data_IF_869551627555
#
_entry.id   IF_869551627555
#
_cell.length_a   1.000
_cell.length_b   1.000
_cell.length_c   1.000
_cell.angle_alpha   90.00
_cell.angle_beta   90.00
_cell.angle_gamma   90.00
#
_symmetry.space_group_name_H-M   'P 1'
#
loop_
_entity.id
_entity.type
_entity.pdbx_description
1 polymer ?
#
# COMPACT_ATOMS: atom_id res chain seq x y z
N UNK A 1 48.59 -18.33 -34.00
CA UNK A 1 47.35 -19.00 -33.60
C UNK A 1 46.99 -18.87 -32.53
N UNK A 2 47.55 -18.59 -30.85
CA UNK A 2 47.52 -18.55 -29.82
C UNK A 2 46.72 -16.93 -29.53
N UNK A 3 47.23 -16.27 -29.99
CA UNK A 3 46.64 -14.55 -30.19
C UNK A 3 44.92 -14.73 -30.65
N UNK A 4 44.00 -14.95 -31.73
CA UNK A 4 43.29 -15.36 -32.27
C UNK A 4 42.12 -15.95 -31.17
N UNK A 5 42.56 -17.16 -30.34
CA UNK A 5 41.86 -17.95 -29.18
C UNK A 5 41.59 -17.07 -27.86
N UNK A 6 42.58 -16.51 -27.72
CA UNK A 6 42.83 -15.47 -26.37
C UNK A 6 41.24 -14.21 -26.80
N UNK A 7 41.29 -13.58 -28.00
CA UNK A 7 40.10 -12.95 -28.23
C UNK A 7 39.02 -13.40 -28.48
N UNK A 8 38.80 -14.33 -28.90
CA UNK A 8 37.55 -15.13 -28.56
C UNK A 8 36.74 -15.27 -27.45
N UNK A 9 38.02 -15.83 -26.85
CA UNK A 9 37.27 -16.24 -25.12
C UNK A 9 37.34 -14.46 -24.69
N UNK A 10 38.25 -13.38 -24.66
CA UNK A 10 37.77 -12.40 -24.47
C UNK A 10 36.66 -11.63 -24.51
N UNK A 11 35.77 -11.66 -25.87
CA UNK A 11 34.65 -11.62 -27.03
C UNK A 11 32.95 -12.56 -26.05
N UNK A 12 33.74 -13.24 -25.83
CA UNK A 12 32.77 -14.52 -24.94
C UNK A 12 32.33 -14.10 -23.52
N UNK A 13 33.53 -13.28 -22.81
CA UNK A 13 33.18 -13.03 -21.75
C UNK A 13 33.08 -11.41 -21.39
N UNK A 14 32.68 -10.57 -22.25
CA UNK A 14 32.27 -9.35 -22.26
C UNK A 14 30.59 -9.05 -22.60
N UNK A 15 30.06 -10.29 -22.34
CA UNK A 15 28.20 -10.49 -22.79
C UNK A 15 27.72 -10.85 -21.53
N UNK A 16 28.18 -10.34 -20.72
CA UNK A 16 27.59 -10.33 -19.26
C UNK A 16 26.50 -9.17 -19.13
N UNK A 17 25.87 -8.10 -20.55
CA UNK A 17 25.20 -7.53 -19.91
C UNK A 17 24.27 -8.20 -18.37
N UNK A 18 23.99 -7.30 -17.63
CA UNK A 18 23.36 -7.73 -16.71
C UNK A 18 21.97 -7.62 -16.92
N UNK A 19 21.47 -8.72 -17.70
CA UNK A 19 19.73 -9.27 -17.81
C UNK A 19 18.87 -9.44 -16.94
N UNK A 20 18.25 -8.40 -16.20
CA UNK A 20 17.63 -8.85 -15.14
C UNK A 20 17.11 -10.20 -15.07
N UNK A 21 16.81 -11.10 -14.39
CA UNK A 21 16.53 -12.65 -14.37
C UNK A 21 14.74 -12.40 -14.91
N UNK A 22 14.12 -13.38 -15.58
CA UNK A 22 12.78 -13.38 -15.95
C UNK A 22 11.93 -13.41 -15.31
N UNK A 23 10.99 -12.70 -15.01
CA UNK A 23 9.46 -12.78 -14.56
C UNK A 23 9.14 -14.29 -13.93
N UNK A 24 9.41 -14.67 -12.64
CA UNK A 24 8.34 -16.14 -12.77
C UNK A 24 7.29 -16.48 -13.34
N UNK A 25 6.84 -17.36 -13.81
CA UNK A 25 5.71 -17.84 -14.17
C UNK A 25 4.51 -17.26 -13.41
N UNK A 26 3.19 -16.65 -13.42
CA UNK A 26 2.19 -16.52 -12.57
C UNK A 26 1.60 -17.26 -11.95
N UNK A 27 2.13 -17.40 -10.69
CA UNK A 27 1.36 -18.06 -9.64
C UNK A 27 0.39 -17.66 -8.53
N UNK A 28 -0.57 -18.58 -8.31
CA UNK A 28 -1.42 -17.63 -6.84
C UNK A 28 -1.30 -18.26 -5.90
N UNK A 29 -0.74 -17.23 -4.56
CA UNK A 29 -0.85 -17.95 -2.91
C UNK A 29 -2.14 -17.27 -2.35
N UNK A 30 -1.91 -18.03 -1.31
CA UNK A 30 -3.13 -18.52 -0.46
C UNK A 30 -2.86 -17.55 0.99
N UNK A 31 -3.00 -16.46 1.24
CA UNK A 31 -3.11 -15.92 2.44
C UNK A 31 -4.57 -16.38 3.94
N UNK A 32 -4.04 -17.10 4.77
CA UNK A 32 -4.88 -17.64 5.33
C UNK A 32 -4.46 -17.23 7.15
N UNK A 33 -5.20 -16.08 7.79
CA UNK A 33 -4.66 -15.77 9.04
C UNK A 33 -3.27 -15.16 9.22
N UNK A 34 -2.81 -13.94 7.90
CA UNK A 34 -1.94 -13.68 7.90
C UNK A 34 -0.79 -14.74 7.38
N UNK A 35 -0.91 -15.97 7.53
CA UNK A 35 0.60 -16.82 6.84
C UNK A 35 0.08 -17.19 5.53
N UNK A 36 0.85 -16.81 4.55
CA UNK A 36 1.17 -17.46 3.18
C UNK A 36 1.02 -18.65 2.63
N UNK A 37 0.38 -19.71 2.35
CA UNK A 37 0.37 -20.57 1.79
C UNK A 37 0.71 -20.72 -0.18
N UNK A 38 1.16 -21.65 -0.25
CA UNK A 38 1.96 -22.11 -1.51
C UNK A 38 1.06 -22.82 -2.16
N UNK A 39 0.76 -23.29 -3.80
CA UNK A 39 0.18 -24.01 -4.74
C UNK A 39 0.40 -25.30 -3.78
N UNK A 40 -0.55 -26.73 -3.96
CA UNK A 40 -0.30 -27.49 -3.21
C UNK A 40 -0.41 -27.67 -1.76
N UNK A 41 -0.06 -26.39 -1.29
CA UNK A 41 -0.24 -26.83 0.57
C UNK A 41 -1.43 -27.41 1.45
N UNK A 42 -1.10 -27.46 2.31
CA UNK A 42 -2.12 -27.59 3.60
C UNK A 42 -2.15 -27.23 4.48
N UNK A 43 -3.45 -27.06 4.49
CA UNK A 43 -4.08 -25.71 5.57
C UNK A 43 -4.89 -26.66 6.51
N UNK A 44 -4.42 -26.25 7.93
CA UNK A 44 -5.25 -27.11 9.10
C UNK A 44 -6.53 -26.36 9.62
N UNK A 45 -8.01 -27.00 9.71
CA UNK A 45 -9.15 -26.26 9.48
C UNK A 45 -9.70 -26.87 10.74
N UNK A 46 -10.70 -26.75 11.67
CA UNK A 46 -11.52 -27.12 12.44
C UNK A 46 -13.25 -27.28 11.73
N UNK A 47 -13.39 -28.25 11.82
CA UNK A 47 -15.22 -28.27 11.09
C UNK A 47 -15.89 -27.41 11.64
N UNK A 48 -16.49 -26.52 11.12
CA UNK A 48 -17.86 -25.52 11.56
C UNK A 48 -16.87 -24.03 11.26
N UNK A 49 -15.71 -24.47 11.27
CA UNK A 49 -15.07 -23.04 11.31
C UNK A 49 -15.34 -21.86 10.14
N UNK A 50 -14.89 -21.00 10.30
CA UNK A 50 -14.99 -19.82 9.27
C UNK A 50 -13.65 -19.31 9.45
N UNK A 51 -13.09 -18.85 7.94
CA UNK A 51 -11.92 -18.74 7.65
C UNK A 51 -12.17 -17.29 6.54
N UNK A 52 -10.98 -16.46 6.76
CA UNK A 52 -11.13 -15.27 6.12
C UNK A 52 -9.98 -15.89 5.03
N UNK A 53 -10.33 -16.00 3.77
CA UNK A 53 -8.72 -15.84 2.80
C UNK A 53 -8.45 -14.94 1.84
N UNK A 54 -7.48 -14.59 1.16
CA UNK A 54 -7.06 -13.79 0.03
C UNK A 54 -6.33 -14.56 -0.88
N UNK A 55 -6.50 -14.36 -2.31
CA UNK A 55 -5.82 -14.82 -2.89
C UNK A 55 -4.87 -13.52 -3.77
N UNK A 56 -3.66 -13.96 -3.78
CA UNK A 56 -2.88 -13.15 -4.50
C UNK A 56 -2.21 -13.79 -5.42
N UNK A 57 -2.15 -12.85 -6.44
CA UNK A 57 -1.34 -13.68 -7.99
C UNK A 57 -0.01 -12.90 -8.34
N UNK A 58 0.94 -13.95 -8.14
CA UNK A 58 2.07 -13.83 -7.83
C UNK A 58 2.80 -14.09 -9.27
N UNK A 59 4.26 -13.75 -9.55
CA UNK A 59 4.94 -13.89 -10.96
C UNK A 59 4.48 -12.50 -11.82
N UNK A 60 4.90 -12.60 -13.04
CA UNK A 60 4.79 -12.05 -14.28
C UNK A 60 5.01 -10.73 -13.59
N UNK A 61 4.12 -9.14 -14.32
CA UNK A 61 4.18 -8.32 -14.50
C UNK A 61 4.21 -7.92 -12.75
N UNK A 62 3.30 -8.35 -11.78
CA UNK A 62 4.03 -8.27 -10.16
C UNK A 62 5.02 -8.09 -10.08
N UNK A 63 5.99 -9.45 -9.84
CA UNK A 63 7.48 -9.65 -9.88
C UNK A 63 8.02 -8.66 -10.41
N UNK A 64 7.95 -8.53 -12.12
CA UNK A 64 8.71 -7.41 -12.55
C UNK A 64 8.54 -5.71 -11.48
N UNK A 65 7.33 -5.25 -11.22
CA UNK A 65 7.29 -3.90 -10.02
C UNK A 65 7.74 -4.09 -8.88
N UNK A 66 7.23 -5.37 -8.22
CA UNK A 66 7.73 -5.63 -6.99
C UNK A 66 9.44 -5.54 -6.15
N UNK A 67 9.70 -6.20 -7.38
CA UNK A 67 11.50 -6.16 -7.51
C UNK A 67 12.10 -5.72 -8.36
N UNK A 68 12.03 -4.62 -9.16
CA UNK A 68 12.73 -4.48 -10.63
C UNK A 68 14.55 -4.21 -10.29
N UNK A 69 15.05 -4.18 -9.39
CA UNK A 69 16.22 -4.70 -9.46
C UNK A 69 16.70 -5.87 -9.98
N UNK A 70 16.04 -7.06 -9.43
CA UNK A 70 15.79 -8.41 -10.29
C UNK A 70 15.51 -8.47 -11.69
N UNK A 71 14.12 -8.20 -11.75
CA UNK A 71 13.66 -8.71 -12.65
C UNK A 71 13.08 -7.51 -13.59
N UNK A 72 13.64 -6.11 -13.78
CA UNK A 72 13.61 -5.36 -14.79
C UNK A 72 14.81 -4.80 -15.18
N UNK A 73 15.94 -5.43 -15.26
CA UNK A 73 16.94 -4.95 -15.81
C UNK A 73 17.39 -3.65 -15.67
N UNK A 74 17.24 -2.79 -14.64
CA UNK A 74 17.75 -1.06 -13.97
C UNK A 74 19.12 -0.94 -14.86
N UNK A 75 18.99 -0.33 -15.49
CA UNK A 75 20.06 0.26 -16.22
C UNK A 75 20.65 1.34 -15.13
N UNK A 76 21.93 1.85 -15.25
CA UNK A 76 22.88 2.68 -14.05
C UNK A 76 22.15 4.27 -14.57
N UNK A 77 21.64 4.37 -15.33
CA UNK A 77 20.87 5.65 -15.66
C UNK A 77 19.61 5.74 -15.41
N UNK A 78 18.68 4.62 -15.00
CA UNK A 78 17.70 4.40 -14.66
C UNK A 78 17.15 4.26 -13.39
N UNK A 79 16.60 5.39 -12.44
CA UNK A 79 15.93 5.57 -11.05
C UNK A 79 14.47 4.95 -11.51
N UNK A 80 14.21 4.23 -10.25
CA UNK A 80 13.18 3.78 -9.69
C UNK A 80 12.41 4.63 -8.53
N UNK A 81 11.56 5.36 -8.98
CA UNK A 81 10.84 6.31 -8.33
C UNK A 81 10.26 5.66 -6.98
N UNK A 82 9.32 4.60 -7.90
CA UNK A 82 8.48 4.37 -6.71
C UNK A 82 7.95 2.09 -7.56
N UNK A 83 7.75 1.50 -6.20
CA UNK A 83 8.07 -0.07 -6.78
C UNK A 83 7.15 -0.91 -5.40
N UNK A 84 6.63 -1.67 -6.08
CA UNK A 84 5.37 -2.33 -5.16
C UNK A 84 4.71 -3.54 -5.53
N UNK A 85 3.88 -4.37 -4.83
CA UNK A 85 2.57 -5.28 -5.34
C UNK A 85 1.69 -4.59 -6.60
N UNK A 86 1.30 -2.53 -6.46
CA UNK A 86 0.35 -2.51 -7.12
C UNK A 86 1.29 -1.70 -8.26
N UNK A 87 2.13 -1.82 -8.62
CA UNK A 87 2.76 -1.16 -9.84
C UNK A 87 4.30 -0.55 -9.65
N UNK A 88 5.12 0.25 -10.25
CA UNK A 88 6.45 0.91 -10.58
C UNK A 88 6.11 2.11 -11.00
N UNK A 89 6.92 2.90 -11.05
CA UNK A 89 7.25 4.01 -11.53
C UNK A 89 9.26 4.14 -11.80
N UNK A 90 9.50 4.63 -13.23
CA UNK A 90 11.03 4.85 -13.27
C UNK A 90 10.87 6.22 -14.24
N UNK A 91 12.10 6.66 -14.02
CA UNK A 91 12.77 7.56 -14.96
C UNK A 91 14.24 7.19 -15.34
N UNK A 92 14.45 7.45 -16.59
CA UNK A 92 15.96 7.63 -17.38
C UNK A 92 16.46 8.75 -17.85
N UNK A 93 17.78 9.54 -17.72
CA UNK A 93 18.78 10.20 -18.06
C UNK A 93 17.72 11.52 -17.27
N UNK A 94 17.64 11.59 -16.25
CA UNK A 94 16.67 13.00 -15.28
C UNK A 94 15.44 13.24 -15.96
N UNK A 95 14.79 12.36 -16.46
CA UNK A 95 13.37 12.96 -17.12
C UNK A 95 13.22 12.79 -18.46
N UNK A 96 14.42 12.45 -19.17
CA UNK A 96 14.12 12.07 -20.71
C UNK A 96 12.74 11.09 -20.92
N UNK A 97 12.86 9.96 -20.42
CA UNK A 97 12.09 9.19 -20.40
C UNK A 97 11.42 8.73 -18.94
N UNK A 98 10.50 8.24 -18.87
CA UNK A 98 9.62 8.27 -17.82
C UNK A 98 8.64 6.48 -18.04
N UNK A 99 8.73 5.89 -17.09
CA UNK A 99 7.46 4.89 -17.31
C UNK A 99 6.88 4.52 -15.99
N UNK A 100 5.40 3.92 -16.12
CA UNK A 100 4.48 3.81 -15.14
C UNK A 100 3.81 2.76 -15.23
N UNK A 101 4.35 1.49 -14.72
CA UNK A 101 2.93 0.52 -14.42
C UNK A 101 2.14 0.86 -13.66
N UNK A 102 1.13 0.46 -13.41
CA UNK A 102 -0.07 0.34 -12.69
C UNK A 102 -1.18 -1.10 -12.71
N UNK A 103 -1.18 -1.34 -11.24
CA UNK A 103 -2.23 -2.56 -11.59
C UNK A 103 -3.90 -2.17 -11.66
N UNK A 104 -4.47 -2.18 -12.57
CA UNK A 104 -6.02 -1.99 -13.02
C UNK A 104 -7.11 -2.50 -12.53
N UNK A 105 -6.84 -3.89 -11.99
CA UNK A 105 -8.01 -4.76 -12.07
C UNK A 105 -7.17 -6.22 -11.13
N UNK A 106 -7.79 -6.75 -10.62
CA UNK A 106 -7.54 -8.17 -10.10
C UNK A 106 -8.47 -9.29 -9.52
N UNK A 107 -9.07 -9.87 -10.09
CA UNK A 107 -9.99 -10.94 -9.71
C UNK A 107 -10.07 -12.43 -9.22
N UNK A 108 -9.80 -12.76 -8.27
CA UNK A 108 -9.59 -14.33 -7.90
C UNK A 108 -10.86 -14.81 -7.62
N UNK A 109 -11.32 -16.17 -8.69
CA UNK A 109 -12.14 -17.25 -8.57
C UNK A 109 -12.09 -18.15 -7.88
N UNK A 110 -12.81 -18.37 -6.87
CA UNK A 110 -12.54 -19.44 -5.40
C UNK A 110 -13.16 -20.47 -6.05
N UNK A 111 -13.24 -21.50 -6.10
CA UNK A 111 -14.18 -22.95 -6.37
C UNK A 111 -13.35 -23.99 -5.71
N UNK A 112 -14.45 -24.80 -5.49
CA UNK A 112 -14.53 -26.36 -4.54
C UNK A 112 -15.14 -27.26 -4.64
N UNK A 113 -15.55 -28.31 -3.84
CA UNK A 113 -16.78 -29.22 -3.68
C UNK A 113 -17.51 -28.50 -3.49
N UNK A 114 -19.37 -28.78 -3.59
CA UNK A 114 -20.34 -28.14 -3.17
C UNK A 114 -20.60 -27.91 -1.46
N UNK A 115 -19.61 -29.02 -0.56
CA UNK A 115 -19.67 -29.04 1.03
C UNK A 115 -18.90 -27.54 1.20
N UNK A 116 -17.95 -27.03 0.72
CA UNK A 116 -17.53 -26.00 0.93
C UNK A 116 -18.08 -24.76 0.54
N UNK A 117 -18.90 -23.82 1.67
CA UNK A 117 -19.67 -22.44 1.01
C UNK A 117 -18.32 -21.86 0.86
N UNK A 118 -18.47 -20.57 0.09
CA UNK A 118 -17.61 -19.69 -0.55
C UNK A 118 -18.45 -18.58 -0.49
N UNK A 119 -17.87 -17.34 0.35
CA UNK A 119 -19.03 -16.39 0.25
C UNK A 119 -17.19 -14.65 0.00
N UNK A 120 -17.56 -14.52 -1.48
CA UNK A 120 -16.88 -13.04 -1.64
C UNK A 120 -17.27 -12.30 -0.49
N UNK A 121 -16.03 -11.91 -0.01
CA UNK A 121 -16.01 -10.16 0.40
C UNK A 121 -15.73 -9.27 -0.14
N UNK A 122 -15.28 -8.69 -1.04
CA UNK A 122 -15.15 -7.82 -2.00
C UNK A 122 -15.83 -6.98 -2.93
N UNK A 123 -16.18 -5.84 -2.80
CA UNK A 123 -16.69 -5.38 -4.11
C UNK A 123 -15.68 -4.36 -4.97
N UNK A 124 -15.61 -3.69 -5.87
CA UNK A 124 -14.73 -2.35 -6.50
C UNK A 124 -13.12 -3.63 -7.83
N UNK A 125 -13.11 -3.18 -7.53
CA UNK A 125 -11.51 -3.69 -8.86
C UNK A 125 -10.59 -4.44 -8.31
N UNK A 126 -10.59 -4.72 -7.15
CA UNK A 126 -10.03 -5.73 -6.69
C UNK A 126 -11.07 -6.68 -5.59
N UNK A 127 -10.90 -7.87 -5.98
CA UNK A 127 -11.93 -9.22 -5.92
C UNK A 127 -10.93 -10.22 -5.63
N UNK A 128 -10.55 -10.24 -4.16
CA UNK A 128 -9.55 -11.54 -4.27
C UNK A 128 -9.34 -12.18 -2.91
N UNK A 129 -10.67 -11.40 -1.63
CA UNK A 129 -10.90 -11.96 -0.75
C UNK A 129 -12.33 -12.87 -0.75
N UNK A 130 -12.31 -13.93 0.27
CA UNK A 130 -13.59 -14.63 0.64
C UNK A 130 -13.73 -14.92 1.74
N UNK A 131 -14.69 -15.29 2.32
CA UNK A 131 -15.36 -16.23 3.57
C UNK A 131 -15.65 -17.66 3.36
N UNK A 132 -14.55 -18.58 3.83
CA UNK A 132 -15.36 -19.54 3.29
C UNK A 132 -15.54 -20.43 4.89
N UNK A 133 -17.01 -21.15 4.88
CA UNK A 133 -17.35 -21.86 6.08
C UNK A 133 -17.05 -23.32 5.51
N UNK A 134 -16.36 -24.02 6.77
CA UNK A 134 -15.76 -25.52 6.41
C UNK A 134 -17.21 -26.07 6.88
N UNK A 135 -17.28 -27.57 6.37
CA UNK A 135 -18.25 -28.23 6.81
C UNK A 135 -18.44 -28.67 7.94
N UNK A 136 -19.47 -29.56 8.84
CA UNK A 136 -18.75 -30.08 9.93
C UNK A 136 -18.91 -31.26 10.08
N UNK A 137 -19.30 -32.24 9.36
CA UNK A 137 -18.98 -33.13 9.40
C UNK A 137 -18.92 -34.15 7.66
N UNK A 138 -18.71 -34.87 7.41
CA UNK A 138 -18.23 -36.12 5.81
C UNK A 138 -17.15 -36.13 5.09
N UNK A 139 -15.95 -35.08 5.42
CA UNK A 139 -14.60 -35.04 5.18
C UNK A 139 -13.41 -34.48 5.99
N UNK A 140 -12.15 -35.74 5.38
CA UNK A 140 -11.31 -35.09 6.33
C UNK A 140 -10.17 -34.28 5.74
N UNK A 141 -10.44 -34.17 4.15
CA UNK A 141 -9.68 -33.18 3.18
C UNK A 141 -10.06 -32.67 2.48
N UNK A 142 -10.44 -31.37 1.78
CA UNK A 142 -11.27 -30.68 0.41
C UNK A 142 -10.68 -29.86 -0.45
N UNK A 143 -10.18 -29.89 -1.31
CA UNK A 143 -9.43 -29.24 -2.01
C UNK A 143 -10.13 -27.81 -2.68
N UNK A 144 -9.23 -26.39 -2.53
CA UNK A 144 -9.71 -25.06 -2.85
C UNK A 144 -9.22 -25.04 -3.57
N UNK A 145 -9.70 -24.82 -5.16
CA UNK A 145 -9.21 -24.13 -6.17
C UNK A 145 -9.35 -22.48 -6.38
N UNK A 146 -8.09 -21.79 -6.65
CA UNK A 146 -7.85 -20.43 -6.82
C UNK A 146 -7.76 -20.46 -8.36
N UNK A 147 -8.44 -19.37 -9.29
CA UNK A 147 -8.02 -18.85 -10.25
C UNK A 147 -7.93 -17.26 -10.39
N UNK A 148 -6.75 -16.72 -10.00
CA UNK A 148 -6.69 -15.69 -10.47
C UNK A 148 -5.91 -14.36 -11.55
N UNK A 149 -6.69 -13.38 -11.86
CA UNK A 149 -6.22 -12.91 -13.10
C UNK A 149 -6.20 -11.25 -12.97
N UNK A 150 -4.91 -11.10 -13.26
CA UNK A 150 -4.54 -9.28 -12.89
C UNK A 150 -4.66 -8.82 -14.42
N UNK A 151 -4.62 -7.06 -14.72
CA UNK A 151 -5.00 -6.15 -15.13
C UNK A 151 -3.89 -5.00 -15.28
N UNK A 152 -2.85 -4.67 -16.32
CA UNK A 152 -1.81 -4.00 -16.12
C UNK A 152 -2.19 -2.88 -17.04
N UNK A 153 -1.69 -1.79 -16.76
CA UNK A 153 -1.49 -0.61 -17.81
C UNK A 153 -0.44 -0.06 -17.57
N UNK A 154 0.21 0.39 -18.65
CA UNK A 154 1.93 0.87 -18.71
C UNK A 154 1.41 2.30 -19.63
N UNK A 155 1.82 3.11 -18.85
CA UNK A 155 2.36 4.60 -19.87
C UNK A 155 3.76 4.53 -19.55
N UNK A 156 4.51 4.59 -21.02
CA UNK A 156 5.69 5.96 -21.15
C UNK A 156 5.67 7.48 -21.99
N UNK A 157 6.48 7.83 -21.28
CA UNK A 157 6.73 9.39 -21.71
C UNK A 157 8.18 9.20 -22.66
N UNK A 158 8.10 9.78 -23.76
CA UNK A 158 9.28 9.81 -24.61
C UNK A 158 9.38 11.11 -25.05
N UNK A 159 10.74 11.42 -25.52
CA UNK A 159 10.40 13.18 -26.55
C UNK A 159 9.70 13.01 -27.20
N UNK A 160 9.51 11.63 -28.08
CA UNK A 160 8.48 11.41 -29.30
C UNK A 160 6.97 11.19 -28.49
N UNK A 161 6.89 11.75 -27.90
CA UNK A 161 5.58 11.33 -27.18
C UNK A 161 5.43 10.08 -26.11
N UNK A 162 3.87 9.96 -25.81
CA UNK A 162 2.92 8.98 -24.95
C UNK A 162 3.27 7.98 -25.76
N UNK A 163 3.41 6.97 -24.99
CA UNK A 163 2.77 5.15 -25.56
C UNK A 163 2.33 4.79 -24.45
N UNK A 164 1.60 3.62 -24.50
CA UNK A 164 0.40 2.77 -23.93
C UNK A 164 0.69 1.56 -24.25
N UNK A 165 0.71 0.45 -23.00
CA UNK A 165 0.18 -0.84 -23.23
C UNK A 165 -0.61 -1.35 -22.30
N UNK A 166 -1.83 -2.51 -22.52
CA UNK A 166 -1.97 -3.10 -21.49
C UNK A 166 -1.40 -4.41 -21.63
N UNK A 167 -1.28 -5.28 -20.64
CA UNK A 167 -0.95 -6.30 -20.09
C UNK A 167 -1.75 -7.46 -18.83
N UNK A 168 -2.03 -8.43 -19.18
CA UNK A 168 -2.66 -9.41 -18.40
C UNK A 168 -1.63 -10.53 -17.88
N UNK A 169 -2.10 -10.89 -17.16
CA UNK A 169 -1.31 -12.32 -15.82
C UNK A 169 -2.68 -13.15 -15.43
N UNK A 170 -2.54 -14.55 -15.55
CA UNK A 170 -3.34 -15.62 -15.01
C UNK A 170 -2.97 -16.63 -14.06
N UNK A 171 -3.05 -17.17 -13.23
CA UNK A 171 -2.38 -18.22 -12.29
C UNK A 171 -3.47 -19.08 -11.91
N UNK A 172 -3.22 -20.13 -11.76
CA UNK A 172 -4.13 -21.07 -10.70
C UNK A 172 -3.50 -21.90 -9.87
N UNK A 173 -3.93 -21.57 -8.66
CA UNK A 173 -3.30 -22.57 -8.05
C UNK A 173 -4.17 -23.40 -6.95
N UNK A 174 -3.81 -25.12 -6.69
CA UNK A 174 -4.86 -25.55 -5.60
C UNK A 174 -4.63 -25.62 -4.30
N UNK A 175 -5.28 -25.67 -2.91
CA UNK A 175 -4.98 -25.73 -1.60
C UNK A 175 -5.83 -26.98 -1.58
N UNK A 176 -5.27 -27.25 -0.20
CA UNK A 176 -6.34 -28.37 0.75
C UNK A 176 -6.76 -27.63 1.92
N UNK A 177 -7.96 -27.50 2.51
CA UNK A 177 -8.23 -27.91 3.61
C UNK A 177 -8.36 -29.16 4.60
N UNK A 178 -7.28 -29.31 5.60
CA UNK A 178 -7.67 -30.47 6.27
C UNK A 178 -7.97 -29.91 7.41
N UNK A 179 -9.58 -31.11 7.84
CA UNK A 179 -10.38 -30.97 8.75
C UNK A 179 -9.26 -31.91 10.01
N UNK A 180 -8.85 -31.15 10.91
CA UNK A 180 -8.55 -31.46 12.17
C UNK A 180 -9.67 -31.61 13.15
N UNK A 181 -9.69 -33.23 13.30
CA UNK A 181 -10.49 -33.53 14.82
C UNK A 181 -10.11 -33.33 16.04
N UNK A 182 -10.21 -32.54 16.90
CA UNK A 182 -9.46 -32.56 18.17
C UNK A 182 -9.81 -33.76 19.00
N UNK A 183 -9.18 -34.39 19.70
CA UNK A 183 -9.70 -35.45 20.51
C UNK A 183 -10.94 -35.46 21.22
N UNK A 184 -11.66 -35.86 21.67
CA UNK A 184 -12.88 -35.69 22.90
C UNK A 184 -14.32 -34.74 21.93
N UNK A 185 -13.65 -33.69 20.95
CA UNK A 185 -14.03 -32.98 20.43
C UNK A 185 -15.55 -33.84 19.86
N UNK A 186 -16.99 -33.47 20.79
CA UNK A 186 -18.26 -33.46 20.01
C UNK A 186 -19.00 -32.60 19.51
N UNK A 187 -18.43 -31.26 19.99
CA UNK A 187 -19.27 -30.42 19.22
C UNK A 187 -18.14 -29.00 18.29
N UNK A 188 -18.63 -29.00 17.24
CA UNK A 188 -17.19 -27.67 16.89
C UNK A 188 -18.43 -26.68 16.05
N UNK A 189 -18.30 -25.75 16.28
CA UNK A 189 -18.75 -24.48 15.15
C UNK A 189 -17.87 -22.94 15.36
N UNK A 190 -17.86 -22.09 13.85
CA UNK A 190 -17.36 -21.16 14.34
C UNK A 190 -16.77 -20.59 15.36
N UNK A 191 -17.15 -20.41 15.98
CA UNK A 191 -16.99 -19.51 17.63
C UNK A 191 -16.87 -20.78 18.92
N UNK A 192 -17.29 -21.60 18.68
CA UNK A 192 -17.27 -22.79 19.98
C UNK A 192 -16.70 -24.03 19.59
N UNK A 193 -16.34 -24.51 20.68
CA UNK A 193 -15.96 -26.15 20.73
C UNK A 193 -16.51 -26.75 22.05
N UNK A 194 -16.75 -28.17 22.14
CA UNK A 194 -17.38 -28.39 22.99
C UNK A 194 -16.37 -29.66 23.12
N UNK A 195 -16.27 -30.13 24.58
CA UNK A 195 -15.20 -31.79 24.99
C UNK A 195 -15.94 -32.47 25.65
N UNK A 196 -15.73 -33.73 25.72
CA UNK A 196 -16.00 -34.17 27.12
C UNK A 196 -16.94 -35.32 26.37
N UNK A 197 -18.49 -35.49 27.33
CA UNK A 197 -19.30 -36.23 27.25
C UNK A 197 -20.54 -35.32 26.15
N UNK A 198 -21.09 -35.93 25.63
CA UNK A 198 -22.29 -35.09 24.91
C UNK A 198 -23.27 -35.26 25.72
N UNK A 199 -24.63 -33.88 25.86
CA UNK A 199 -25.78 -33.84 26.35
C UNK A 199 -26.52 -33.30 24.84
N UNK A 200 -27.40 -33.40 24.97
CA UNK A 200 -28.38 -33.27 23.71
C UNK A 200 -29.00 -31.89 24.12
N UNK A 201 -29.04 -31.63 25.38
CA UNK A 201 -29.72 -30.07 25.83
C UNK A 201 -28.45 -29.03 25.83
N UNK A 202 -27.45 -29.94 26.34
CA UNK A 202 -25.83 -28.29 26.12
C UNK A 202 -25.56 -28.49 24.75
N UNK A 203 -25.78 -29.86 23.72
CA UNK A 203 -25.85 -29.31 22.37
C UNK A 203 -26.62 -27.76 21.78
N UNK A 204 -28.13 -28.00 21.77
CA UNK A 204 -28.91 -27.03 21.61
C UNK A 204 -28.83 -25.64 21.93
N UNK A 205 -28.12 -25.51 23.40
CA UNK A 205 -27.81 -24.67 23.84
C UNK A 205 -26.47 -23.76 23.00
N UNK A 206 -25.73 -24.52 22.61
CA UNK A 206 -24.32 -24.00 22.01
C UNK A 206 -24.90 -23.40 20.79
N UNK A 207 -25.79 -24.26 19.62
CA UNK A 207 -26.38 -23.70 18.80
C UNK A 207 -26.94 -22.66 18.97
N UNK A 208 -27.90 -22.02 19.93
CA UNK A 208 -28.33 -20.71 20.14
C UNK A 208 -26.99 -19.87 20.21
N UNK A 209 -26.27 -19.88 21.32
CA UNK A 209 -25.01 -19.40 21.36
C UNK A 209 -24.63 -19.32 20.06
N UNK A 210 -23.97 -20.32 18.69
CA UNK A 210 -23.66 -19.68 17.71
C UNK A 210 -24.72 -18.99 16.73
N UNK A 211 -25.80 -18.81 16.97
CA UNK A 211 -26.77 -18.24 16.08
C UNK A 211 -26.69 -16.42 16.56
N UNK A 212 -26.46 -16.64 18.34
CA UNK A 212 -26.58 -14.96 18.47
C UNK A 212 -25.10 -14.60 18.05
N UNK A 213 -24.02 -15.66 18.15
CA UNK A 213 -22.52 -14.81 17.72
C UNK A 213 -22.75 -14.71 16.01
N UNK A 214 -23.80 -14.96 14.99
CA UNK A 214 -24.09 -14.81 13.93
C UNK A 214 -24.96 -13.49 14.09
N UNK A 215 -26.22 -13.54 14.60
CA UNK A 215 -26.71 -12.52 14.44
C UNK A 215 -26.05 -10.82 14.37
N UNK A 216 -25.32 -10.80 15.95
CA UNK A 216 -25.12 -9.84 16.09
C UNK A 216 -24.20 -9.50 15.33
N UNK A 217 -22.67 -10.15 14.71
CA UNK A 217 -22.06 -9.83 13.56
C UNK A 217 -22.59 -9.09 12.38
N UNK A 218 -24.07 -9.45 11.80
CA UNK A 218 -25.04 -9.25 10.78
C UNK A 218 -25.84 -8.01 10.93
N UNK A 219 -26.09 -7.84 12.28
CA UNK A 219 -26.33 -6.25 12.76
C UNK A 219 -25.45 -5.68 13.09
N UNK A 220 -24.63 -5.66 13.37
CA UNK A 220 -22.80 -4.92 13.54
C UNK A 220 -22.49 -3.83 12.42
N UNK A 221 -22.74 -5.03 10.95
CA UNK A 221 -22.25 -4.65 9.84
C UNK A 221 -22.67 -4.09 9.26
N UNK A 222 -24.76 -3.73 9.60
CA UNK A 222 -25.67 -3.06 9.02
C UNK A 222 -25.73 -1.81 10.06
N UNK A 223 -24.79 -1.88 10.71
CA UNK A 223 -24.65 -0.64 11.94
C UNK A 223 -26.22 -0.40 12.78
N UNK A 224 -26.95 -1.75 12.34
CA UNK A 224 -28.25 -1.78 13.74
C UNK A 224 -27.92 -2.07 15.04
N UNK A 225 -26.96 -0.99 15.38
CA UNK A 225 -26.70 -1.42 16.99
C UNK A 225 -27.56 -1.50 18.05
N UNK A 226 -29.13 -1.22 17.99
CA UNK A 226 -30.20 -1.45 18.62
C UNK A 226 -30.54 -2.96 18.82
N UNK A 227 -30.75 -3.59 17.32
CA UNK A 227 -30.67 -4.86 17.47
C UNK A 227 -29.59 -5.70 18.18
N UNK A 228 -28.12 -5.22 17.69
CA UNK A 228 -27.37 -5.72 17.95
C UNK A 228 -26.65 -5.78 19.77
N UNK A 229 -27.11 -4.80 20.73
CA UNK A 229 -27.43 -4.85 21.39
C UNK A 229 -28.69 -5.63 22.30
N UNK A 230 -29.40 -5.89 21.98
CA UNK A 230 -30.86 -7.28 22.00
C UNK A 230 -30.03 -8.76 22.13
N UNK A 231 -29.31 -8.51 20.88
CA UNK A 231 -28.49 -10.18 20.42
C UNK A 231 -27.75 -9.86 21.37
N UNK A 232 -26.90 -9.46 21.96
CA UNK A 232 -25.88 -9.32 22.91
C UNK A 232 -26.14 -9.65 23.87
N UNK A 233 -27.68 -9.55 24.56
CA UNK A 233 -28.16 -9.57 25.81
C UNK A 233 -28.62 -11.43 25.81
N UNK A 234 -29.13 -11.29 25.13
CA UNK A 234 -29.84 -12.96 24.58
C UNK A 234 -28.32 -14.03 24.59
N UNK A 235 -27.53 -13.17 23.51
CA UNK A 235 -25.88 -14.03 24.07
C UNK A 235 -25.71 -14.15 25.45
N UNK A 236 -25.83 -13.54 26.00
CA UNK A 236 -25.14 -13.70 27.61
C UNK A 236 -26.18 -14.44 28.62
N UNK A 237 -27.46 -14.40 28.18
CA UNK A 237 -28.22 -15.41 28.51
C UNK A 237 -28.15 -17.06 28.72
N UNK A 238 -28.07 -17.13 27.05
CA UNK A 238 -27.99 -18.16 26.16
C UNK A 238 -26.53 -19.11 26.93
N UNK A 239 -25.58 -18.14 27.28
CA UNK A 239 -24.74 -18.68 28.00
C UNK A 239 -24.27 -19.10 29.09
N UNK A 240 -25.25 -18.32 30.15
CA UNK A 240 -25.53 -19.04 31.43
C UNK A 240 -26.41 -20.20 31.04
N UNK A 241 -27.75 -20.49 30.16
CA UNK A 241 -28.32 -21.44 30.51
C UNK A 241 -27.27 -22.48 29.82
N UNK A 242 -26.51 -22.76 28.73
CA UNK A 242 -25.55 -23.44 28.77
C UNK A 242 -24.63 -23.71 29.94
N UNK A 243 -24.41 -23.13 30.71
CA UNK A 243 -23.84 -23.24 32.02
C UNK A 243 -24.90 -24.15 33.05
N UNK A 244 -26.06 -23.87 33.19
CA UNK A 244 -27.21 -24.41 33.68
C UNK A 244 -27.56 -26.03 33.35
N UNK A 245 -27.44 -26.02 31.80
CA UNK A 245 -27.32 -27.44 31.42
C UNK A 245 -26.44 -28.17 31.46
N UNK A 246 -25.10 -27.61 31.59
CA UNK A 246 -24.12 -28.26 32.12
C UNK A 246 -24.28 -28.81 33.57
N UNK A 247 -24.24 -27.94 34.64
CA UNK A 247 -25.07 -28.15 35.62
C UNK A 247 -25.75 -28.70 36.11
N UNK A 248 -26.90 -29.48 35.35
CA UNK A 248 -28.23 -30.08 35.49
C UNK A 248 -27.38 -31.49 35.09
N UNK A 249 -26.84 -31.62 33.45
CA UNK A 249 -26.57 -33.19 33.62
C UNK A 249 -25.45 -33.52 34.23
N UNK A 250 -24.32 -33.11 35.04
CA UNK A 250 -23.82 -33.27 35.89
C UNK A 250 -24.68 -33.68 37.20
N UNK A 251 -25.23 -32.72 37.28
CA UNK A 251 -26.34 -33.96 38.83
C UNK A 251 -26.95 -35.24 38.32
N UNK A 252 -27.57 -34.80 37.19
CA UNK A 252 -28.19 -36.58 36.64
C UNK A 252 -26.74 -37.61 36.60
N UNK A 253 -25.86 -37.01 36.02
CA UNK A 253 -24.30 -38.09 35.93
C UNK A 253 -23.16 -37.65 36.24
N UNK A 254 -22.79 -38.30 37.73
CA UNK A 254 -21.49 -37.42 38.17
C UNK A 254 -20.26 -38.04 37.27
N UNK A 255 -20.04 -38.67 36.21
CA UNK A 255 -19.29 -38.78 35.16
C UNK A 255 -19.81 -37.61 34.27
N UNK A 256 -20.11 -36.62 34.08
CA UNK A 256 -20.34 -36.16 32.40
C UNK A 256 -19.41 -35.14 33.20
N UNK A 257 -18.59 -34.59 32.03
CA UNK A 257 -17.35 -33.71 31.84
C UNK A 257 -18.08 -32.80 30.61
N UNK A 258 -17.86 -31.76 30.74
CA UNK A 258 -18.33 -30.94 29.25
C UNK A 258 -17.25 -29.83 29.28
N UNK A 259 -16.51 -29.40 28.99
CA UNK A 259 -15.44 -28.40 28.56
C UNK A 259 -16.08 -27.49 27.41
N UNK A 260 -16.34 -26.30 27.57
CA UNK A 260 -16.39 -24.86 26.74
C UNK A 260 -15.79 -24.46 26.55
N UNK A 261 -15.39 -24.05 24.94
CA UNK A 261 -14.51 -23.27 24.61
C UNK A 261 -14.90 -22.10 23.84
N UNK A 262 -15.14 -20.60 24.03
CA UNK A 262 -15.57 -19.79 23.21
C UNK A 262 -13.89 -19.15 22.31
N UNK A 263 -14.28 -19.12 21.01
CA UNK A 263 -13.40 -18.68 20.41
C UNK A 263 -13.96 -17.17 19.38
N UNK A 264 -12.88 -16.43 19.62
CA UNK A 264 -13.18 -14.98 19.29
C UNK A 264 -14.40 -14.59 19.56
N UNK A 265 -14.97 -13.12 19.03
CA UNK A 265 -16.21 -12.50 20.02
C UNK A 265 -16.93 -12.10 18.29
N UNK A 266 -18.20 -12.13 18.73
CA UNK A 266 -18.93 -11.66 17.69
C UNK A 266 -18.55 -10.53 16.91
N UNK A 267 -17.81 -9.01 17.54
CA UNK A 267 -17.41 -8.20 16.62
C UNK A 267 -16.12 -8.09 16.29
N UNK A 268 -15.44 -9.42 16.09
CA UNK A 268 -14.15 -9.68 15.39
C UNK A 268 -14.06 -9.22 14.12
N UNK A 269 -14.63 -9.06 13.14
CA UNK A 269 -14.54 -8.63 11.66
C UNK A 269 -15.37 -7.05 11.53
N UNK A 270 -16.26 -6.64 12.73
CA UNK A 270 -16.35 -5.14 12.51
C UNK A 270 -15.33 -4.66 13.09
N UNK A 271 -14.43 -5.34 13.87
CA UNK A 271 -12.97 -4.61 14.55
C UNK A 271 -11.65 -4.82 13.63
N UNK A 272 -12.22 -6.01 13.18
CA UNK A 272 -10.85 -5.91 11.37
C UNK A 272 -11.09 -4.84 10.62
N UNK A 273 -12.12 -4.22 10.24
CA UNK A 273 -12.49 -3.12 9.25
C UNK A 273 -12.23 -2.09 10.15
N UNK A 274 -12.81 -1.67 11.25
CA UNK A 274 -12.11 -0.60 12.09
C UNK A 274 -10.41 -0.56 12.32
N UNK A 275 -9.80 -1.39 12.46
CA UNK A 275 -8.04 -1.15 12.15
C UNK A 275 -7.92 -1.48 10.85
N UNK A 276 -8.44 -1.47 9.55
CA UNK A 276 -7.98 -1.37 8.50
C UNK A 276 -7.99 0.08 7.90
N UNK A 277 -9.14 0.51 8.67
CA UNK A 277 -9.76 2.23 8.23
C UNK A 277 -8.50 3.16 9.27
N UNK A 278 -8.65 2.44 10.38
CA UNK A 278 -7.29 3.57 11.14
C UNK A 278 -5.62 3.45 10.60
N UNK A 279 -5.49 2.41 10.31
CA UNK A 279 -4.60 2.03 9.80
C UNK A 279 -4.07 2.62 8.16
N UNK A 280 -5.30 2.64 7.13
CA UNK A 280 -5.49 3.62 6.34
C UNK A 280 -5.42 5.00 6.39
N UNK A 281 -6.40 5.52 7.44
CA UNK A 281 -5.83 6.81 7.68
C UNK A 281 -4.78 7.30 8.65
N UNK A 282 -3.95 6.62 9.19
CA UNK A 282 -2.65 6.64 9.53
C UNK A 282 -1.84 6.95 8.40
N UNK A 283 -1.95 5.77 7.30
CA UNK A 283 -0.79 5.82 6.04
C UNK A 283 -1.20 7.13 5.32
N UNK A 284 -2.57 7.58 5.55
CA UNK A 284 -2.99 9.11 4.97
C UNK A 284 -2.28 10.17 5.56
N UNK A 285 -2.23 10.09 6.76
CA UNK A 285 -1.38 11.52 7.56
C UNK A 285 0.35 11.54 7.37
N UNK A 286 0.74 9.91 6.81
CA UNK A 286 2.23 9.94 6.92
C UNK A 286 2.42 10.23 5.56
N UNK A 287 1.43 9.80 4.53
CA UNK A 287 1.94 10.70 3.10
C UNK A 287 1.98 11.75 2.93
N UNK A 288 0.48 13.09 4.08
CA UNK A 288 0.46 14.69 4.45
C UNK A 288 2.10 15.01 4.56
N UNK A 289 2.77 14.01 5.68
CA UNK A 289 4.03 14.84 6.28
C UNK A 289 4.73 14.87 5.44
N UNK A 290 4.88 13.46 4.44
CA UNK A 290 5.73 13.80 3.42
C UNK A 290 5.70 14.94 2.25
N UNK A 291 4.46 14.88 1.63
CA UNK A 291 4.09 16.04 1.25
C UNK A 291 4.81 17.58 1.52
N UNK A 292 4.59 17.44 3.10
CA UNK A 292 4.58 18.69 3.70
C UNK A 292 6.60 19.41 3.81
N UNK A 293 6.86 17.98 4.13
CA UNK A 293 8.81 17.62 4.69
C UNK A 293 9.22 18.55 2.67
N UNK A 294 8.22 17.50 1.80
CA UNK A 294 9.22 18.06 -0.01
C UNK A 294 8.61 19.58 0.01
N UNK A 295 7.51 20.29 0.54
CA UNK A 295 7.25 21.43 0.19
C UNK A 295 8.16 22.56 1.17
N UNK A 296 8.95 21.91 1.95
CA UNK A 296 9.68 22.79 2.79
C UNK A 296 11.02 22.66 2.17
N UNK A 297 11.50 21.46 1.51
CA UNK A 297 12.49 21.40 0.29
C UNK A 297 12.23 22.04 -0.39
N UNK A 298 11.65 21.85 -1.01
CA UNK A 298 11.29 22.89 -2.45
C UNK A 298 11.58 24.44 -1.92
N UNK A 299 10.48 24.96 -1.34
CA UNK A 299 11.09 26.57 -0.66
C UNK A 299 12.09 26.65 -0.29
N UNK A 300 13.06 26.24 0.15
CA UNK A 300 14.26 26.23 0.40
C UNK A 300 15.60 25.99 -0.94
N UNK A 301 14.93 25.24 -1.61
CA UNK A 301 15.74 25.18 -3.02
C UNK A 301 15.87 26.53 -3.96
N UNK A 302 13.70 26.65 -3.92
CA UNK A 302 13.28 28.07 -4.45
C UNK A 302 13.66 29.13 -4.19
N UNK A 303 14.11 29.47 -2.55
CA UNK A 303 14.65 30.29 -2.45
C UNK A 303 16.38 30.72 -2.62
N UNK A 304 17.28 29.68 -2.64
CA UNK A 304 18.17 29.45 -3.06
C UNK A 304 18.69 29.95 -4.75
N UNK A 305 17.72 29.08 -5.38
CA UNK A 305 17.76 29.13 -6.77
C UNK A 305 17.27 31.30 -7.07
N UNK A 306 16.12 31.75 -6.54
CA UNK A 306 15.78 32.65 -6.62
C UNK A 306 16.76 33.74 -5.89
N UNK A 307 17.73 33.82 -4.87
CA UNK A 307 19.10 34.17 -4.44
C UNK A 307 20.08 34.49 -5.56
N UNK A 308 20.37 33.70 -6.06
CA UNK A 308 21.33 32.88 -7.29
C UNK A 308 20.78 33.65 -8.49
N UNK A 309 19.52 33.50 -8.55
CA UNK A 309 18.54 34.34 -10.24
C UNK A 309 18.77 36.14 -9.47
N UNK A 310 18.55 36.50 -8.51
CA UNK A 310 18.42 38.18 -8.12
C UNK A 310 20.21 38.59 -8.35
N UNK A 311 21.23 37.26 -7.67
CA UNK A 311 22.27 38.46 -7.88
C UNK A 311 22.82 38.33 -9.85
N UNK A 312 22.59 37.58 -10.18
CA UNK A 312 23.10 37.08 -11.66
C UNK A 312 21.65 38.07 -12.49
N UNK A 313 21.00 38.64 -12.33
CA UNK A 313 20.14 39.51 -12.48
C UNK A 313 20.62 41.31 -12.52
N UNK A 314 21.02 41.22 -11.30
CA UNK A 314 21.45 42.48 -11.09
C UNK A 314 22.92 42.89 -11.66
N UNK A 315 23.80 41.41 -11.95
CA UNK A 315 25.19 41.62 -12.79
C UNK A 315 24.58 41.78 -14.09
N UNK A 316 23.78 41.29 -14.52
CA UNK A 316 22.62 41.60 -16.25
C UNK A 316 22.30 43.23 -16.31
N UNK A 317 21.74 43.59 -15.40
CA UNK A 317 21.31 45.18 -15.46
C UNK A 317 22.66 46.03 -15.58
N UNK A 318 23.75 45.56 -14.44
CA UNK A 318 24.86 46.26 -14.81
C UNK A 318 25.41 46.07 -16.19
N UNK A 319 25.40 44.94 -16.92
CA UNK A 319 26.22 44.86 -17.97
C UNK A 319 25.53 45.83 -19.31
N UNK A 320 24.38 46.22 -18.50
CA UNK A 320 22.85 46.93 -19.58
C UNK A 320 23.35 48.44 -19.62
N UNK A 321 23.86 48.58 -18.25
CA UNK A 321 24.55 49.93 -18.05
C UNK A 321 26.35 50.12 -18.24
N UNK A 322 26.91 49.19 -18.42
CA UNK A 322 28.20 49.45 -19.19
C UNK A 322 27.68 49.28 -20.76
N UNK A 323 26.91 48.81 -21.39
CA UNK A 323 26.49 48.76 -22.96
C UNK A 323 26.21 50.46 -23.35
N UNK A 324 25.32 51.21 -22.30
CA UNK A 324 25.15 52.77 -22.57
C UNK A 324 26.24 53.69 -22.75
N UNK A 325 27.22 52.83 -21.56
CA UNK A 325 28.40 54.03 -21.40
C UNK A 325 29.76 53.63 -22.76
N UNK A 326 29.47 52.28 -23.17
CA UNK A 326 29.78 52.30 -24.47
C UNK A 326 29.68 52.74 -26.06
N UNK A 327 28.51 53.60 -25.59
CA UNK A 327 27.61 53.68 -26.75
C UNK A 327 27.71 55.21 -26.87
N UNK A 328 29.14 55.90 -25.90
CA UNK A 328 29.53 57.07 -26.41
C UNK A 328 30.64 57.27 -27.59
N UNK A 329 30.57 58.00 -28.63
CA UNK A 329 31.33 58.02 -29.50
C UNK A 329 32.80 57.94 -29.70
N UNK A 330 33.25 57.02 -29.70
CA UNK A 330 34.49 56.64 -30.01
C UNK A 330 35.24 58.69 -30.19
N UNK A 331 35.80 59.37 -29.63
CA UNK A 331 36.21 60.37 -30.65
C UNK A 331 35.93 61.74 -29.49
N UNK A 332 35.07 61.33 -28.55
CA UNK A 332 34.72 62.49 -28.04
C UNK A 332 35.99 62.62 -26.97
N UNK A 333 36.71 62.46 -26.76
CA UNK A 333 38.05 62.56 -26.02
C UNK A 333 38.94 63.80 -26.68
N UNK A 334 39.00 63.65 -28.61
CA UNK A 334 39.55 64.24 -29.26
C UNK A 334 39.26 65.60 -28.93
N UNK A 335 37.78 65.91 -28.89
CA UNK A 335 37.13 67.03 -28.94
C UNK A 335 37.20 67.81 -27.89
N UNK A 336 37.05 67.30 -26.80
CA UNK A 336 37.12 67.44 -25.02
C UNK A 336 38.49 67.82 -24.82
N UNK A 337 39.49 67.10 -25.34
CA UNK A 337 41.11 67.57 -24.92
C UNK A 337 41.14 69.09 -25.92
N UNK A 338 40.21 69.61 -26.92
CA UNK A 338 40.82 71.07 -27.26
C UNK A 338 40.26 72.15 -26.16
N UNK A 339 38.94 71.90 -25.56
CA UNK A 339 38.35 72.75 -24.40
C UNK A 339 39.18 72.32 -23.29
N UNK A 340 39.61 71.06 -22.38
CA UNK A 340 40.19 70.84 -21.14
C UNK A 340 41.56 70.33 -21.54
N UNK A 341 43.00 71.16 -21.16
CA UNK A 341 43.80 71.41 -21.29
C UNK A 341 44.66 70.38 -20.62
N UNK A 342 43.94 70.94 -19.11
CA UNK A 342 44.40 70.31 -17.55
C UNK A 342 43.96 68.91 -17.35
N UNK A 343 43.56 68.52 -18.09
CA UNK A 343 43.29 66.99 -18.16
C UNK A 343 42.32 67.19 -16.84
N UNK A 344 41.57 67.63 -16.69
CA UNK A 344 40.49 67.72 -15.35
C UNK A 344 39.75 66.35 -15.62
N UNK A 345 38.59 66.65 -16.62
CA UNK A 345 38.19 65.38 -16.95
C UNK A 345 39.02 64.11 -17.47
N UNK A 346 40.29 63.59 -16.33
CA UNK A 346 40.42 62.56 -16.55
C UNK A 346 40.15 61.19 -17.04
N UNK A 347 40.35 60.35 -17.64
CA UNK A 347 40.00 59.32 -18.45
C UNK A 347 38.84 58.45 -17.73
N UNK A 348 37.88 58.74 -18.54
CA UNK A 348 36.76 57.68 -17.69
C UNK A 348 37.22 56.03 -17.94
N UNK A 349 37.99 55.99 -16.67
CA UNK A 349 39.17 54.28 -16.56
C UNK A 349 37.38 53.35 -15.64
N UNK A 350 36.86 53.16 -16.55
CA UNK A 350 35.91 51.83 -15.78
C UNK A 350 36.96 50.73 -15.35
N UNK A 351 36.56 50.69 -13.92
CA UNK A 351 37.41 49.86 -13.10
C UNK A 351 37.65 47.99 -14.03
N UNK A 352 38.84 48.14 -13.66
CA UNK A 352 39.32 46.46 -14.23
C UNK A 352 38.86 45.59 -14.11
N UNK A 353 37.84 45.47 -12.79
CA UNK A 353 36.93 44.86 -12.18
C UNK A 353 35.72 44.85 -13.17
N UNK A 354 35.17 45.19 -13.88
CA UNK A 354 33.70 45.65 -14.73
C UNK A 354 34.00 44.99 -15.70
N UNK A 355 35.37 45.22 -16.46
CA UNK A 355 35.54 44.22 -17.30
C UNK A 355 35.88 42.50 -17.41
N UNK A 356 36.01 42.14 -16.10
CA UNK A 356 36.32 40.82 -15.26
C UNK A 356 34.53 40.43 -15.28
N UNK A 357 33.99 41.16 -15.17
CA UNK A 357 32.55 40.88 -14.58
C UNK A 357 31.92 40.46 -16.02
N UNK A 358 31.99 41.65 -17.05
CA UNK A 358 31.91 41.44 -18.94
C UNK A 358 32.19 39.95 -19.31
N UNK A 359 33.04 39.80 -18.98
CA UNK A 359 33.92 38.03 -19.50
C UNK A 359 33.30 37.23 -18.86
N UNK A 360 32.85 37.00 -17.48
CA UNK A 360 31.87 36.45 -16.91
C UNK A 360 30.27 36.22 -16.96
N UNK A 361 29.82 37.35 -17.12
CA UNK A 361 28.20 37.81 -17.92
C UNK A 361 27.74 37.41 -19.38
N UNK A 362 29.11 36.54 -20.03
CA UNK A 362 28.47 36.05 -21.48
C UNK A 362 28.63 34.38 -21.40
N UNK A 363 28.90 33.89 -20.28
CA UNK A 363 29.03 32.33 -19.69
C UNK A 363 27.00 32.40 -19.29
N UNK A 364 27.01 33.35 -18.64
CA UNK A 364 25.60 33.38 -17.62
C UNK A 364 24.51 33.62 -18.33
N UNK A 365 24.16 33.70 -19.64
CA UNK A 365 22.52 34.18 -20.78
C UNK A 365 22.10 33.03 -20.36
N UNK A 366 22.85 31.58 -20.92
CA UNK A 366 22.35 30.15 -20.36
C UNK A 366 21.97 30.10 -19.15
N UNK A 367 22.52 30.30 -17.92
CA UNK A 367 22.73 29.71 -16.51
C UNK A 367 21.11 30.60 -16.31
N UNK A 368 20.86 31.62 -16.49
CA UNK A 368 19.34 32.59 -16.33
C UNK A 368 18.77 31.43 -16.97
N UNK A 369 18.20 31.92 -18.17
CA UNK A 369 17.44 30.49 -19.03
C UNK A 369 16.95 29.33 -18.24
N UNK A 370 18.19 28.58 -17.63
CA UNK A 370 18.01 27.32 -16.85
C UNK A 370 17.85 27.56 -15.43
N UNK A 371 18.44 28.57 -15.07
CA UNK A 371 17.38 29.32 -13.56
C UNK A 371 16.09 29.51 -13.36
N UNK A 372 15.58 30.41 -14.47
CA UNK A 372 13.74 30.25 -14.73
C UNK A 372 13.21 29.02 -14.89
N UNK A 373 13.79 27.90 -15.85
CA UNK A 373 13.41 27.04 -15.63
C UNK A 373 13.01 26.17 -15.09
N UNK A 374 14.20 26.16 -14.04
CA UNK A 374 14.52 25.41 -12.95
C UNK A 374 13.27 25.61 -11.50
N UNK A 375 13.18 27.64 -11.21
CA UNK A 375 12.48 28.13 -10.55
C UNK A 375 10.94 27.78 -11.00
N UNK A 376 10.49 27.44 -12.01
CA UNK A 376 9.04 27.41 -12.71
C UNK A 376 9.08 26.04 -12.70
N UNK A 377 9.98 24.67 -12.72
CA UNK A 377 9.67 23.32 -12.51
C UNK A 377 9.59 23.17 -10.92
N UNK A 378 10.49 23.90 -10.04
CA UNK A 378 10.25 23.76 -8.62
C UNK A 378 8.60 24.41 -7.93
N UNK A 379 8.62 25.62 -8.91
CA UNK A 379 7.39 25.85 -8.62
C UNK A 379 6.09 25.26 -8.29
N UNK A 380 5.99 24.40 -9.78
CA UNK A 380 5.35 23.42 -10.26
C UNK A 380 5.10 22.23 -9.04
N UNK A 381 6.21 21.89 -8.90
CA UNK A 381 5.89 20.84 -7.94
C UNK A 381 6.09 20.75 -6.36
N UNK A 382 5.96 22.41 -6.10
CA UNK A 382 5.35 22.81 -4.80
C UNK A 382 4.23 22.67 -4.84
N UNK A 383 3.45 23.61 -6.59
CA UNK A 383 1.83 23.22 -6.01
C UNK A 383 1.58 22.26 -5.76
N UNK A 384 1.71 21.18 -6.86
CA UNK A 384 1.48 19.47 -6.59
C UNK A 384 1.61 19.15 -5.56
N UNK A 385 2.62 19.31 -4.62
CA UNK A 385 2.72 19.01 -3.21
C UNK A 385 1.48 19.83 -2.05
N UNK A 386 1.63 20.60 -2.31
CA UNK A 386 0.37 21.46 -1.63
C UNK A 386 -1.15 21.42 -1.92
N UNK A 387 -1.30 20.41 -3.19
CA UNK A 387 -2.62 20.08 -4.09
C UNK A 387 -3.40 19.08 -2.92
N UNK A 388 -1.65 18.08 -2.74
CA UNK A 388 -1.84 16.76 -2.81
C UNK A 388 -1.76 16.69 -1.16
N UNK A 389 -1.77 17.42 -0.61
CA UNK A 389 -2.15 17.45 1.07
C UNK A 389 -3.38 18.29 1.28
N UNK A 390 -3.59 19.37 0.40
CA UNK A 390 -5.44 19.36 0.74
C UNK A 390 -6.33 18.02 0.68
N UNK A 391 -5.98 17.57 -0.55
CA UNK A 391 -6.74 16.31 -0.89
C UNK A 391 -6.64 15.38 0.52
N UNK A 392 -5.17 14.81 0.77
CA UNK A 392 -5.18 14.03 1.89
C UNK A 392 -5.89 14.28 3.34
N UNK A 393 -6.38 15.81 3.65
CA UNK A 393 -6.52 16.44 4.75
C UNK A 393 -8.12 15.98 4.15
N UNK A 394 -8.79 16.01 3.38
CA UNK A 394 -10.32 15.61 2.95
C UNK A 394 -10.44 14.70 2.99
N UNK A 395 -9.91 13.62 2.74
CA UNK A 395 -10.13 12.06 2.50
C UNK A 395 -9.99 11.66 4.24
N UNK A 396 -8.52 11.86 4.90
CA UNK A 396 -8.35 11.38 6.10
C UNK A 396 -9.92 11.91 7.32
N UNK A 397 -10.59 12.96 7.01
CA UNK A 397 -11.84 13.52 7.19
C UNK A 397 -12.68 12.89 6.93
N UNK A 398 -12.90 12.00 5.99
CA UNK A 398 -13.79 11.38 5.40
C UNK A 398 -13.46 9.62 6.28
N UNK A 399 -12.44 9.17 6.36
CA UNK A 399 -12.15 8.41 6.47
C UNK A 399 -12.11 8.19 8.75
N UNK A 400 -12.31 9.65 9.39
CA UNK A 400 -12.43 10.06 10.65
C UNK A 400 -13.83 10.11 10.95
N UNK A 401 -14.80 10.51 9.94
CA UNK A 401 -16.20 10.21 10.29
C UNK A 401 -16.53 9.04 10.35
N UNK A 402 -15.83 8.06 9.44
CA UNK A 402 -16.40 6.69 9.42
C UNK A 402 -15.80 5.63 10.73
N UNK A 403 -14.77 6.44 11.13
CA UNK A 403 -14.08 5.61 12.37
C UNK A 403 -14.69 6.11 13.30
N UNK A 404 -15.52 7.58 13.63
CA UNK A 404 -16.08 7.43 14.68
C UNK A 404 -17.88 7.06 14.89
N UNK A 405 -18.42 7.11 13.42
CA UNK A 405 -19.26 6.10 12.97
C UNK A 405 -19.30 4.93 13.14
N UNK A 406 -17.89 4.24 13.55
CA UNK A 406 -17.55 3.06 14.29
C UNK A 406 -17.49 2.84 15.74
N UNK A 407 -16.78 3.11 16.23
CA UNK A 407 -16.78 3.96 17.51
C UNK A 407 -17.74 2.85 18.53
N UNK A 408 -19.40 2.73 18.30
CA UNK A 408 -19.87 1.81 19.01
C UNK A 408 -19.84 0.56 18.82
N UNK A 409 -19.17 0.04 17.93
CA UNK A 409 -18.19 -1.51 17.56
C UNK A 409 -17.23 -1.36 18.65
N UNK A 410 -16.35 -0.58 19.03
CA UNK A 410 -15.16 -0.42 20.17
C UNK A 410 -15.72 -1.22 21.21
N UNK A 411 -16.90 -0.31 21.33
CA UNK A 411 -17.35 -0.25 23.10
C UNK A 411 -17.82 -1.79 23.22
N UNK A 412 -18.80 -2.07 22.36
CA UNK A 412 -19.04 -3.63 22.39
C UNK A 412 -18.26 -4.48 22.80
N UNK A 413 -17.07 -4.85 21.74
CA UNK A 413 -16.17 -5.44 21.74
C UNK A 413 -16.00 -5.44 23.35
N UNK A 414 -15.35 -4.27 23.65
CA UNK A 414 -14.28 -3.98 25.28
C UNK A 414 -15.52 -4.56 25.79
N UNK A 415 -16.81 -4.36 25.47
CA UNK A 415 -17.58 -4.94 27.21
C UNK A 415 -17.92 -6.37 26.61
N UNK A 416 -17.89 -6.99 25.72
CA UNK A 416 -18.15 -8.86 25.11
C UNK A 416 -16.52 -9.03 25.86
N UNK A 417 -15.38 -8.43 25.59
CA UNK A 417 -14.27 -8.98 25.68
C UNK A 417 -14.06 -9.39 27.32
N UNK A 418 -14.63 -7.84 27.96
CA UNK A 418 -14.70 -7.91 29.76
C UNK A 418 -15.83 -9.46 30.29
N UNK A 419 -16.73 -9.98 29.20
CA UNK A 419 -18.05 -10.66 30.30
C UNK A 419 -17.10 -11.87 29.76
N UNK A 420 -16.45 -12.14 28.73
CA UNK A 420 -16.37 -13.16 28.63
C UNK A 420 -14.76 -13.69 29.27
N UNK A 421 -14.29 -13.21 29.79
CA UNK A 421 -12.76 -13.09 30.58
C UNK A 421 -13.84 -13.30 32.08
N UNK A 422 -14.90 -13.13 32.44
CA UNK A 422 -15.51 -13.27 33.72
C UNK A 422 -16.26 -14.43 33.41
N UNK A 423 -16.07 -14.98 32.17
CA UNK A 423 -16.56 -16.39 32.56
C UNK A 423 -16.23 -17.34 32.77
N UNK A 424 -16.20 -17.77 34.41
CA UNK A 424 -15.08 -19.04 34.63
C UNK A 424 -14.93 -20.40 34.38
N UNK A 425 -16.78 -20.88 33.45
CA UNK A 425 -16.71 -22.81 34.03
C UNK A 425 -16.61 -22.61 32.40
N UNK A 426 -16.07 -22.30 31.78
CA UNK A 426 -16.00 -21.94 30.29
C UNK A 426 -14.33 -21.42 29.69
N UNK A 427 -13.38 -21.70 28.61
CA UNK A 427 -12.32 -21.23 28.34
C UNK A 427 -12.39 -20.02 26.97
N UNK A 428 -12.39 -18.89 27.10
CA UNK A 428 -12.21 -17.62 26.03
C UNK A 428 -10.91 -17.96 25.47
N UNK A 429 -10.79 -18.29 23.90
CA UNK A 429 -9.87 -17.90 23.30
C UNK A 429 -9.80 -16.12 22.30
N UNK A 430 -9.30 -15.67 22.30
CA UNK A 430 -8.76 -14.85 20.81
C UNK A 430 -8.93 -15.36 19.43
N UNK A 431 -9.27 -14.68 18.28
CA UNK A 431 -9.39 -15.36 17.06
C UNK A 431 -8.04 -14.46 16.29
#
# INVERSE_FOLDING_TARGET
MKILSMLFFLLISISSVFAGDPPREPFVVLQVNGQIYKNGSEITVRPGERIKIQAILMGGRRDYCSNPQKYANVGKNTVIESSGENGMSFNINSGQFSGKWSLTNEVAIFSSAEALKITPLESGQFKREAMIEIPKDGFSKIYLKVKSKTSWHYVRHTPAGKKEKDEQNEGTSTFYLVLQLEEGVWYSSNNLLAKGLEDFTVRNELNEVQEFYKLIEKHLLKKDYKNADMQIQNLKNYVAETKRAIDEAKQENSEYNCEVTFIGLPTDLSMDHLNKIQTLSNKWKERYLISQSNVLKINNMLLDYQMGFSANVLKSVFKNYINWGSGLPTGVENFLTLYDPKNVLGVIDLPRTVMSWYMDAQSDAGILKNQVETIKKLSELREFYLNNMSNFVEERKKLQEIINDLQPVKERNDALTQYFNSVTWATWKAK
#
